data_IF_387209725567
#
_entry.id   IF_387209725567
#
_cell.length_a   1.000
_cell.length_b   1.000
_cell.length_c   1.000
_cell.angle_alpha   90.00
_cell.angle_beta   90.00
_cell.angle_gamma   90.00
#
_symmetry.space_group_name_H-M   'P 1'
#
loop_
_entity.id
_entity.type
_entity.pdbx_description
1 polymer ?
#
# COMPACT_ATOMS: atom_id res chain seq x y z
N UNK A 1 -17.59 17.25 6.58
CA UNK A 1 -17.37 16.79 5.15
C UNK A 1 -16.04 17.11 5.26
N UNK A 2 -15.01 16.72 5.08
CA UNK A 2 -13.54 17.58 4.74
C UNK A 2 -13.51 17.79 2.92
N UNK A 3 -12.91 19.14 2.73
CA UNK A 3 -12.56 19.81 1.69
C UNK A 3 -11.51 19.24 1.09
N UNK A 4 -10.75 18.90 0.86
CA UNK A 4 -9.34 18.63 0.74
C UNK A 4 -8.11 17.90 1.31
N UNK A 5 -7.55 16.82 0.38
CA UNK A 5 -6.20 16.12 1.19
C UNK A 5 -5.49 17.07 2.22
N UNK A 6 -5.19 17.91 2.00
CA UNK A 6 -4.50 19.34 2.70
C UNK A 6 -5.17 19.02 4.36
N UNK A 7 -5.95 19.72 4.37
CA UNK A 7 -7.15 19.48 5.34
C UNK A 7 -7.07 18.49 6.20
N UNK A 8 -6.93 17.24 5.35
CA UNK A 8 -6.96 16.20 5.98
C UNK A 8 -5.85 16.13 6.80
N UNK A 9 -4.83 15.90 6.32
CA UNK A 9 -3.26 16.23 6.47
C UNK A 9 -3.09 16.86 8.02
N UNK A 10 -3.65 17.81 7.67
CA UNK A 10 -3.10 18.78 8.69
C UNK A 10 -4.18 18.18 10.40
N UNK A 11 -5.24 17.74 10.33
CA UNK A 11 -5.86 17.36 10.91
C UNK A 11 -5.31 15.83 11.82
N UNK A 12 -4.66 15.19 10.82
CA UNK A 12 -4.27 13.85 11.14
C UNK A 12 -2.54 13.95 11.81
N UNK A 13 -2.08 15.24 11.34
CA UNK A 13 -0.61 15.46 11.99
C UNK A 13 -1.09 16.19 13.53
N UNK A 14 -2.06 16.48 13.83
CA UNK A 14 -2.48 17.02 15.35
C UNK A 14 -2.84 15.84 16.30
N UNK A 15 -2.49 14.48 15.78
CA UNK A 15 -3.17 13.17 16.47
C UNK A 15 -2.35 12.62 17.39
N UNK A 16 -2.32 12.76 18.50
CA UNK A 16 -1.14 12.66 19.70
C UNK A 16 -1.85 11.02 20.55
N UNK A 17 -1.06 10.17 21.11
CA UNK A 17 -1.40 9.22 22.05
C UNK A 17 -1.25 9.89 23.23
N UNK A 18 -1.91 9.60 24.29
CA UNK A 18 -1.65 9.80 25.76
C UNK A 18 -0.28 9.42 25.96
N UNK A 19 0.01 8.60 26.02
CA UNK A 19 1.81 8.07 25.86
C UNK A 19 2.80 8.47 24.65
N UNK A 20 1.83 9.55 24.07
CA UNK A 20 3.00 10.52 23.43
C UNK A 20 3.59 10.39 21.83
N UNK A 21 3.01 8.99 21.13
CA UNK A 21 2.81 8.62 20.14
C UNK A 21 2.57 9.79 18.67
N UNK A 22 2.87 10.05 17.83
CA UNK A 22 2.35 11.15 17.26
C UNK A 22 2.19 10.63 15.52
N UNK A 23 1.43 11.03 14.61
CA UNK A 23 0.67 10.62 13.68
C UNK A 23 2.10 11.55 12.46
N UNK A 24 2.90 10.71 11.60
CA UNK A 24 3.38 11.47 10.77
C UNK A 24 2.62 11.12 9.30
N UNK A 25 2.83 12.08 8.53
CA UNK A 25 1.92 12.27 7.28
C UNK A 25 2.33 12.35 5.89
N UNK A 26 2.02 12.28 4.87
CA UNK A 26 2.49 12.75 3.58
C UNK A 26 1.82 12.57 2.46
N UNK A 27 1.34 13.63 1.47
CA UNK A 27 0.48 13.23 0.55
C UNK A 27 1.35 12.76 -0.76
N UNK A 28 1.17 11.54 -1.47
CA UNK A 28 1.89 11.65 -2.33
C UNK A 28 0.85 12.09 -3.98
N UNK A 29 1.76 13.10 -4.44
CA UNK A 29 1.10 13.96 -5.79
C UNK A 29 1.85 13.78 -6.31
N UNK A 30 1.35 11.72 -6.86
CA UNK A 30 1.74 11.51 -7.99
C UNK A 30 0.52 10.84 -8.76
N UNK A 31 0.24 10.48 -9.89
CA UNK A 31 -0.59 10.00 -10.60
C UNK A 31 0.09 8.58 -10.87
N UNK A 32 -0.99 7.75 -10.19
CA UNK A 32 -0.73 5.96 -10.61
C UNK A 32 -0.84 5.88 -11.57
N UNK A 33 0.11 5.65 -12.63
CA UNK A 33 -0.35 4.72 -13.89
C UNK A 33 -1.39 3.59 -13.69
N UNK A 34 -2.36 3.50 -14.57
CA UNK A 34 -3.66 2.30 -14.51
C UNK A 34 -3.32 2.05 -16.09
N UNK A 35 -3.57 0.82 -15.61
CA UNK A 35 -3.67 -0.48 -17.14
C UNK A 35 -1.88 -1.00 -17.32
N UNK A 36 -1.34 -1.52 -16.42
CA UNK A 36 0.41 -1.45 -16.43
C UNK A 36 -0.62 -3.37 -16.45
N UNK A 37 0.17 -3.96 -17.86
CA UNK A 37 -0.12 -5.18 -18.29
C UNK A 37 1.26 -6.15 -17.00
N UNK A 38 0.79 -7.43 -16.84
CA UNK A 38 1.58 -7.92 -15.98
C UNK A 38 1.70 -9.44 -16.88
N UNK A 39 2.84 -10.25 -16.14
CA UNK A 39 2.45 -11.52 -17.19
C UNK A 39 1.45 -12.61 -17.24
N UNK A 40 1.23 -12.97 -18.17
CA UNK A 40 0.34 -14.05 -17.73
C UNK A 40 0.41 -14.92 -17.04
N UNK A 41 -0.82 -15.41 -16.32
CA UNK A 41 -0.68 -16.00 -14.83
C UNK A 41 -0.55 -15.35 -13.72
N UNK A 42 0.34 -14.36 -14.07
CA UNK A 42 0.75 -13.78 -12.72
C UNK A 42 -0.62 -13.37 -11.72
N UNK A 43 -1.70 -13.48 -11.62
CA UNK A 43 -2.56 -12.91 -11.02
C UNK A 43 -2.75 -14.07 -10.22
N UNK A 44 -2.57 -15.34 -10.90
CA UNK A 44 -3.05 -16.60 -10.59
C UNK A 44 -1.87 -17.18 -9.89
N UNK A 45 -0.69 -17.13 -9.93
CA UNK A 45 0.48 -17.73 -9.20
C UNK A 45 0.59 -16.90 -8.20
N UNK A 46 0.69 -15.56 -7.77
CA UNK A 46 1.47 -14.87 -6.78
C UNK A 46 0.81 -14.90 -5.96
N UNK A 47 1.83 -14.70 -4.86
CA UNK A 47 1.68 -15.25 -3.40
C UNK A 47 1.49 -14.62 -2.82
N UNK A 48 -0.08 -14.42 -2.11
CA UNK A 48 -0.23 -13.43 -0.96
C UNK A 48 -0.01 -13.84 0.22
N UNK A 49 0.79 -13.21 1.36
CA UNK A 49 0.59 -13.72 2.65
C UNK A 49 -0.02 -12.83 3.41
N UNK A 50 -1.33 -13.01 4.07
CA UNK A 50 -2.07 -12.60 5.16
C UNK A 50 -1.40 -12.64 6.49
N UNK A 51 -1.37 -11.39 6.69
CA UNK A 51 -0.59 -11.39 8.25
C UNK A 51 -1.77 -12.02 9.62
N UNK A 52 -1.33 -12.52 10.66
CA UNK A 52 -2.28 -13.48 11.51
C UNK A 52 -2.91 -12.36 12.13
N UNK A 53 -2.69 -11.34 12.47
CA UNK A 53 -3.40 -10.74 13.50
C UNK A 53 -4.18 -9.50 13.16
N UNK A 54 -3.89 -9.15 11.74
CA UNK A 54 -4.84 -8.44 10.41
C UNK A 54 -5.16 -8.56 9.41
N UNK A 55 -5.32 -9.68 9.20
CA UNK A 55 -5.28 -10.25 7.54
C UNK A 55 -5.82 -9.44 6.73
N UNK A 56 -7.11 -8.67 7.01
CA UNK A 56 -8.12 -7.78 6.25
C UNK A 56 -7.20 -6.82 5.92
N UNK A 57 -6.18 -6.28 6.57
CA UNK A 57 -5.59 -5.14 6.93
C UNK A 57 -4.12 -5.21 6.13
N UNK A 58 -3.75 -6.02 6.39
CA UNK A 58 -1.92 -6.22 6.04
C UNK A 58 -1.81 -7.48 5.79
N UNK A 59 -0.93 -7.24 4.94
CA UNK A 59 -0.94 -8.72 4.03
C UNK A 59 0.86 -8.17 3.45
N UNK A 60 1.54 -9.21 2.59
CA UNK A 60 2.97 -9.18 1.83
C UNK A 60 2.89 -10.33 0.54
N UNK A 61 3.18 -9.51 -0.48
CA UNK A 61 2.94 -9.98 -1.91
C UNK A 61 4.55 -10.66 -1.71
N UNK A 62 4.62 -12.04 -1.94
CA UNK A 62 5.84 -12.36 -1.86
C UNK A 62 6.46 -12.79 -3.75
N UNK A 63 7.21 -11.92 -3.96
CA UNK A 63 8.15 -12.15 -5.65
C UNK A 63 8.28 -13.56 -5.86
N UNK A 64 8.11 -14.14 -6.63
CA UNK A 64 8.60 -15.72 -7.02
C UNK A 64 10.04 -15.10 -7.61
N UNK A 65 11.41 -15.46 -7.18
CA UNK A 65 11.99 -15.09 -7.76
C UNK A 65 12.57 -16.25 -9.20
N UNK A 66 12.36 -15.37 -10.22
CA UNK A 66 12.20 -15.16 -11.37
C UNK A 66 13.31 -16.64 -12.90
N UNK A 67 13.71 -17.68 -12.41
CA UNK A 67 14.89 -18.27 -13.40
C UNK A 67 13.73 -18.70 -14.72
N UNK A 68 12.14 -18.50 -14.44
CA UNK A 68 11.52 -19.01 -15.27
C UNK A 68 10.53 -18.07 -16.51
N UNK A 69 10.34 -16.27 -16.34
CA UNK A 69 9.31 -15.71 -16.79
C UNK A 69 9.54 -14.90 -18.08
N UNK A 70 11.22 -15.11 -18.75
CA UNK A 70 11.65 -13.58 -19.59
C UNK A 70 10.77 -12.22 -19.94
N UNK A 71 10.79 -11.54 -19.45
CA UNK A 71 10.29 -10.30 -19.24
C UNK A 71 10.20 -9.61 -20.90
N UNK A 72 9.20 -9.37 -21.11
CA UNK A 72 9.25 -8.79 -22.44
C UNK A 72 9.05 -6.85 -21.97
#
# INVERSE_FOLDING_TARGET
MFDSANTVSELMAKVTTQTGLKVLMTIIDKTYQTGLKVAEGFKETMKILFDDFLPQWNYTVKPQTHSDLQVI
#
